data_IF_609090701682
#
_entry.id   IF_609090701682
#
_cell.length_a   1.000
_cell.length_b   1.000
_cell.length_c   1.000
_cell.angle_alpha   90.00
_cell.angle_beta   90.00
_cell.angle_gamma   90.00
#
_symmetry.space_group_name_H-M   'P 1'
#
loop_
_entity.id
_entity.type
_entity.pdbx_description
1 polymer ?
#
# COMPACT_ATOMS: atom_id res chain seq x y z
N UNK A 1 13.76 -6.26 -11.49
CA UNK A 1 15.02 -6.98 -12.45
C UNK A 1 15.97 -7.68 -11.56
N UNK A 2 16.18 -7.17 -10.41
CA UNK A 2 17.22 -7.79 -9.50
C UNK A 2 16.65 -9.06 -9.01
N UNK A 3 14.85 -9.37 -8.53
CA UNK A 3 14.45 -10.45 -7.55
C UNK A 3 14.19 -11.15 -9.42
N UNK A 4 13.81 -11.32 -10.04
CA UNK A 4 13.78 -12.32 -11.15
C UNK A 4 15.30 -12.55 -11.87
N UNK A 5 16.27 -11.91 -11.64
CA UNK A 5 17.84 -12.65 -12.13
C UNK A 5 17.92 -13.39 -10.76
N UNK A 6 17.48 -13.36 -9.56
CA UNK A 6 17.96 -14.39 -8.76
C UNK A 6 17.11 -15.55 -8.39
N UNK A 7 15.84 -15.38 -9.23
CA UNK A 7 15.06 -16.66 -9.24
C UNK A 7 14.87 -17.38 -10.17
N UNK A 8 15.87 -16.66 -11.00
CA UNK A 8 16.47 -17.60 -12.26
C UNK A 8 14.87 -18.05 -13.36
N UNK A 9 14.86 -19.05 -13.73
CA UNK A 9 13.61 -19.73 -14.26
C UNK A 9 12.56 -20.22 -13.63
N UNK A 10 12.65 -19.44 -12.37
CA UNK A 10 11.74 -19.53 -11.52
C UNK A 10 10.51 -18.17 -11.26
N UNK A 11 9.81 -18.24 -12.23
CA UNK A 11 8.55 -17.05 -12.24
C UNK A 11 7.87 -17.11 -11.48
N UNK A 12 7.11 -17.97 -10.49
CA UNK A 12 6.56 -17.71 -9.97
C UNK A 12 6.75 -17.00 -8.22
N UNK A 13 8.12 -18.18 -7.73
CA UNK A 13 9.17 -17.54 -6.79
C UNK A 13 9.14 -16.22 -7.03
N UNK A 14 9.80 -15.57 -8.18
CA UNK A 14 10.06 -13.84 -9.02
C UNK A 14 8.72 -13.02 -8.16
N UNK A 15 7.67 -13.74 -8.31
CA UNK A 15 6.54 -13.06 -8.25
C UNK A 15 6.13 -13.01 -6.71
N UNK A 16 6.25 -13.91 -5.67
CA UNK A 16 5.73 -14.31 -4.38
C UNK A 16 6.55 -13.59 -4.09
N UNK A 17 7.82 -13.40 -4.22
CA UNK A 17 8.69 -12.38 -3.40
C UNK A 17 8.44 -11.08 -3.19
N UNK A 18 8.16 -10.77 -4.45
CA UNK A 18 7.89 -9.37 -5.28
C UNK A 18 6.06 -8.86 -4.47
N UNK A 19 5.41 -10.04 -4.44
CA UNK A 19 4.34 -9.45 -3.64
C UNK A 19 4.26 -9.62 -1.83
N UNK A 20 5.73 -10.02 -1.65
CA UNK A 20 5.78 -9.92 -0.21
C UNK A 20 6.65 -8.74 0.27
N UNK A 21 7.32 -8.32 -0.95
CA UNK A 21 7.56 -7.04 -0.42
C UNK A 21 6.44 -5.81 -0.74
N UNK A 22 5.32 -6.01 -1.95
CA UNK A 22 4.62 -5.40 -1.64
C UNK A 22 3.64 -5.03 -0.55
N UNK A 23 3.55 -6.18 0.03
CA UNK A 23 2.30 -6.31 1.23
C UNK A 23 2.92 -5.05 2.60
N UNK A 24 4.53 -5.59 2.77
CA UNK A 24 5.18 -4.94 3.77
C UNK A 24 5.03 -3.31 3.55
N UNK A 25 5.39 -3.12 1.73
CA UNK A 25 5.69 -1.66 1.78
C UNK A 25 4.40 -0.83 1.46
N UNK A 26 3.08 -1.93 1.18
CA UNK A 26 1.74 -1.55 1.11
C UNK A 26 1.25 -0.58 2.73
N UNK A 27 1.80 -1.45 4.26
CA UNK A 27 1.30 -1.67 5.11
C UNK A 27 2.12 0.03 5.86
N UNK A 28 3.20 -0.46 5.34
CA UNK A 28 4.05 0.58 6.00
C UNK A 28 3.73 1.63 5.67
N UNK A 29 3.50 1.97 4.26
CA UNK A 29 3.30 3.64 3.40
C UNK A 29 1.75 3.72 4.28
N UNK A 30 1.32 2.92 4.21
CA UNK A 30 -0.46 3.73 5.04
C UNK A 30 -0.45 4.03 6.62
N UNK A 31 0.39 3.41 7.25
CA UNK A 31 0.32 3.41 8.64
C UNK A 31 1.37 5.03 8.60
N UNK A 32 2.36 5.02 7.97
CA UNK A 32 2.80 6.52 7.86
C UNK A 32 2.26 7.65 7.45
N UNK A 33 1.46 7.40 6.34
CA UNK A 33 0.60 8.41 5.90
C UNK A 33 -0.56 8.81 7.02
N UNK A 34 -1.03 7.69 7.30
CA UNK A 34 -1.96 7.79 8.38
C UNK A 34 -1.70 8.87 9.66
N UNK A 35 -0.57 8.70 9.93
CA UNK A 35 0.48 8.98 10.95
C UNK A 35 0.59 10.33 11.37
N UNK A 36 1.25 10.75 9.67
CA UNK A 36 1.93 12.00 8.92
C UNK A 36 1.24 12.88 9.46
N UNK A 37 -0.57 12.91 8.70
CA UNK A 37 -1.35 13.66 8.53
C UNK A 37 -2.49 13.46 9.38
N UNK A 38 -2.31 13.07 10.78
CA UNK A 38 -3.16 12.54 11.60
C UNK A 38 -4.29 12.10 10.98
N UNK A 39 -4.74 11.26 10.17
CA UNK A 39 -6.08 10.85 10.12
C UNK A 39 -6.61 9.93 10.82
N UNK A 40 -7.74 9.95 10.45
CA UNK A 40 -8.82 8.98 11.74
C UNK A 40 -8.55 7.44 11.39
N UNK A 41 -9.27 6.89 12.38
CA UNK A 41 -8.82 5.08 12.30
C UNK A 41 -10.10 4.62 11.94
N UNK A 42 -10.85 5.45 10.16
CA UNK A 42 -11.76 4.99 9.94
C UNK A 42 -11.92 4.84 8.31
N UNK A 43 -13.00 4.56 7.58
CA UNK A 43 -13.31 4.53 6.01
C UNK A 43 -13.12 6.01 5.97
N UNK A 44 -12.82 6.93 6.58
CA UNK A 44 -12.29 8.23 5.96
C UNK A 44 -11.67 8.44 5.67
N UNK A 45 -10.56 8.33 6.88
CA UNK A 45 -9.18 8.08 7.16
C UNK A 45 -8.69 7.09 6.01
N UNK A 46 -8.88 5.93 5.62
CA UNK A 46 -8.65 5.14 4.86
C UNK A 46 -8.88 5.69 3.35
N UNK A 47 -9.70 6.29 2.95
CA UNK A 47 -10.29 7.25 1.55
C UNK A 47 -9.07 8.39 1.56
N UNK A 48 -8.72 9.03 2.42
CA UNK A 48 -7.40 10.07 2.27
C UNK A 48 -6.32 8.96 2.28
N UNK A 49 -5.91 8.21 2.27
CA UNK A 49 -4.90 7.47 2.48
C UNK A 49 -4.72 7.02 1.33
N UNK A 50 -5.63 6.04 0.45
CA UNK A 50 -5.62 5.69 -0.83
C UNK A 50 -5.48 6.89 -1.83
N UNK A 51 -5.64 7.66 -1.54
CA UNK A 51 -5.29 9.14 -2.39
C UNK A 51 -3.74 8.89 -2.40
N UNK A 52 -3.02 9.33 -1.59
CA UNK A 52 -1.84 9.75 -1.37
C UNK A 52 -0.93 8.44 -1.47
N UNK A 53 -1.98 7.59 -1.13
CA UNK A 53 -0.43 5.92 -1.56
C UNK A 53 0.12 5.89 -2.31
N UNK A 54 1.31 5.12 -2.58
CA UNK A 54 2.19 5.21 -3.91
C UNK A 54 1.97 4.15 -4.79
N UNK A 55 0.89 3.44 -3.64
CA UNK A 55 0.77 2.32 -4.94
C UNK A 55 -0.29 2.39 -6.15
N UNK A 56 -1.11 3.28 -5.95
CA UNK A 56 -2.22 4.51 -6.68
C UNK A 56 -1.44 5.75 -7.40
N UNK A 57 -0.15 5.98 -7.02
CA UNK A 57 0.35 7.25 -7.72
C UNK A 57 1.68 7.06 -8.60
N UNK A 58 2.24 7.83 -9.17
CA UNK A 58 1.44 8.86 -9.81
C UNK A 58 0.47 8.87 -10.38
N UNK A 59 -0.88 9.50 -10.54
CA UNK A 59 -1.48 9.99 -11.29
C UNK A 59 -1.55 9.65 -12.81
N UNK A 60 -2.41 9.14 -14.08
CA UNK A 60 -1.83 8.70 -15.17
C UNK A 60 -0.41 7.57 -15.87
N UNK A 61 0.10 7.29 -14.83
CA UNK A 61 0.91 6.06 -14.67
C UNK A 61 -0.07 5.14 -14.09
N UNK A 62 -0.48 4.93 -12.99
CA UNK A 62 -1.68 4.12 -12.20
C UNK A 62 -3.03 5.28 -12.36
N UNK A 63 -3.84 3.88 -13.23
CA UNK A 63 -5.23 4.95 -13.64
C UNK A 63 -5.93 3.96 -12.16
N UNK A 64 -6.40 4.67 -11.32
CA UNK A 64 -7.50 4.84 -10.05
C UNK A 64 -8.42 5.74 -9.59
N UNK A 65 -9.45 4.86 -9.49
CA UNK A 65 -10.68 6.55 -8.80
C UNK A 65 -10.98 5.72 -7.91
N UNK A 66 -10.87 6.78 -6.82
CA UNK A 66 -11.85 6.69 -5.34
C UNK A 66 -12.79 6.99 -5.35
N UNK A 67 -13.94 6.59 -4.94
CA UNK A 67 -15.42 7.41 -5.12
C UNK A 67 -16.26 6.15 -4.26
N UNK A 68 -16.89 6.73 -3.70
CA UNK A 68 -18.04 6.09 -2.68
C UNK A 68 -17.93 4.93 -1.51
N UNK A 69 -16.47 4.99 -1.41
CA UNK A 69 -15.85 4.04 -0.60
C UNK A 69 -15.18 2.74 -1.03
N UNK A 70 -15.41 2.94 -2.16
CA UNK A 70 -14.18 1.62 -3.54
C UNK A 70 -13.40 2.44 -3.74
N UNK A 71 -12.38 1.45 -4.53
CA UNK A 71 -10.95 1.81 -5.47
C UNK A 71 -11.36 1.03 -6.42
N UNK A 72 -11.51 1.93 -7.56
CA UNK A 72 -11.57 1.17 -9.14
C UNK A 72 -10.18 1.62 -9.11
N UNK A 73 -9.51 0.37 -10.35
CA UNK A 73 -8.28 0.47 -10.88
C UNK A 73 -8.75 0.12 -12.01
N UNK A 74 -7.92 0.57 -13.34
CA UNK A 74 -8.26 0.58 -14.66
C UNK A 74 -7.00 0.02 -15.02
N UNK A 75 -6.80 -0.50 -16.05
CA UNK A 75 -5.87 -1.05 -16.53
C UNK A 75 -4.90 -0.18 -17.47
N UNK A 76 -3.70 0.18 -17.29
CA UNK A 76 -2.85 1.24 -17.29
C UNK A 76 -1.34 1.45 -17.44
N UNK A 77 -0.68 2.29 -18.01
CA UNK A 77 0.81 1.92 -18.28
C UNK A 77 1.37 1.14 -16.86
N UNK A 78 1.47 1.47 -16.10
CA UNK A 78 1.95 0.85 -14.62
C UNK A 78 1.67 -0.85 -14.94
N UNK A 79 0.91 -1.29 -15.19
CA UNK A 79 0.51 -2.88 -15.48
C UNK A 79 1.74 -3.36 -16.82
N UNK A 80 1.11 -2.05 -18.18
CA UNK A 80 2.16 -2.82 -18.90
C UNK A 80 3.54 -3.06 -18.58
N UNK A 81 4.45 -2.09 -17.80
CA UNK A 81 5.66 -2.26 -16.96
C UNK A 81 5.81 -3.50 -15.68
N UNK A 82 4.88 -4.34 -15.50
CA UNK A 82 4.72 -5.33 -14.49
C UNK A 82 4.94 -4.64 -13.09
N UNK A 83 4.67 -3.15 -13.04
CA UNK A 83 4.74 -2.62 -11.65
C UNK A 83 3.79 -3.15 -10.19
N UNK A 84 3.98 -2.31 -9.36
CA UNK A 84 3.90 -2.94 -8.06
C UNK A 84 2.00 -2.91 -8.44
N UNK A 85 1.29 -2.16 -8.89
CA UNK A 85 -0.14 -2.19 -9.69
C UNK A 85 -0.21 -3.46 -9.59
N UNK A 86 0.12 -4.27 -10.43
CA UNK A 86 0.21 -5.36 -11.56
C UNK A 86 0.37 -6.70 -10.71
N UNK A 87 0.32 -6.58 -9.28
CA UNK A 87 0.47 -7.47 -8.61
C UNK A 87 -1.01 -7.41 -7.60
N UNK A 88 -1.71 -6.55 -7.70
CA UNK A 88 -2.90 -6.49 -7.28
C UNK A 88 -3.85 -7.05 -8.35
N UNK A 89 -4.90 -7.89 -7.40
CA UNK A 89 -5.99 -8.74 -8.50
C UNK A 89 -6.67 -9.26 -7.51
N UNK A 90 -8.27 -9.56 -7.93
CA UNK A 90 -8.83 -10.49 -7.07
C UNK A 90 -8.06 -12.07 -6.57
N UNK A 91 -6.74 -12.25 -7.27
CA UNK A 91 -6.15 -13.36 -6.78
C UNK A 91 -5.17 -12.89 -5.60
N UNK A 92 -4.65 -11.95 -5.83
CA UNK A 92 -4.13 -11.42 -4.58
C UNK A 92 -4.54 -9.85 -3.82
N UNK A 93 -5.40 -10.33 -3.00
CA UNK A 93 -6.04 -9.07 -2.26
C UNK A 93 -4.96 -8.38 -0.96
N UNK A 94 -3.80 -9.26 -0.42
CA UNK A 94 -2.89 -9.25 0.92
C UNK A 94 -2.39 -7.72 0.20
N UNK A 95 -1.49 -7.23 -0.38
CA UNK A 95 -1.56 -6.02 -0.66
C UNK A 95 -2.45 -5.13 -0.07
N UNK A 96 -3.40 -5.10 -0.14
CA UNK A 96 -4.88 -4.28 0.33
C UNK A 96 -5.31 -4.11 1.31
N UNK A 97 -5.53 -5.38 1.65
CA UNK A 97 -5.85 -5.84 2.94
C UNK A 97 -4.78 -5.18 4.21
N UNK A 98 -3.15 -5.20 3.80
CA UNK A 98 -2.42 -4.57 4.25
C UNK A 98 -2.46 -3.24 4.69
N UNK A 99 -3.08 -2.47 3.42
CA UNK A 99 -2.88 -0.78 3.71
C UNK A 99 -4.48 -0.97 4.50
N UNK A 100 -6.19 -2.07 4.59
CA UNK A 100 -6.91 -1.44 5.05
C UNK A 100 -6.06 -1.86 6.69
N UNK A 101 -5.84 -2.69 6.95
CA UNK A 101 -5.37 -3.01 8.59
C UNK A 101 -4.16 -1.93 9.61
N UNK A 102 -3.29 -1.65 8.26
CA UNK A 102 -2.89 -0.10 9.05
C UNK A 102 -3.79 0.99 9.39
N UNK A 103 -4.60 1.13 8.72
CA UNK A 103 -5.63 1.79 9.41
C UNK A 103 -6.60 1.65 10.43
N UNK A 104 -7.91 0.00 9.94
CA UNK A 104 -8.47 -0.10 11.09
C UNK A 104 -8.50 -1.79 11.13
N UNK A 105 -7.74 -2.86 11.98
CA UNK A 105 -7.69 -3.87 11.21
C UNK A 105 -9.32 -4.71 11.27
N UNK A 106 -10.04 -3.73 11.83
CA UNK A 106 -11.68 -4.68 11.30
C UNK A 106 -12.51 -4.05 10.06
N UNK A 107 -11.46 -3.79 8.93
CA UNK A 107 -11.82 -2.84 7.81
C UNK A 107 -11.19 -4.79 7.02
N UNK A 108 -12.20 -5.19 6.28
CA UNK A 108 -11.74 -5.92 5.32
C UNK A 108 -11.95 -5.76 4.18
N UNK A 109 -11.13 -6.39 2.78
CA UNK A 109 -10.97 -6.00 1.78
C UNK A 109 -11.47 -7.27 0.54
N UNK A 110 -12.81 -6.89 -0.30
CA UNK A 110 -12.91 -7.50 -1.05
C UNK A 110 -12.59 -7.13 -2.14
N UNK A 111 -12.17 -8.05 -3.43
CA UNK A 111 -11.67 -7.28 -4.71
C UNK A 111 -12.54 -8.22 -5.95
N UNK A 112 -13.23 -7.62 -6.64
CA UNK A 112 -13.74 -8.08 -7.76
C UNK A 112 -13.55 -7.93 -9.35
N UNK A 113 -13.36 -8.67 -10.24
CA UNK A 113 -13.23 -7.72 -11.62
C UNK A 113 -11.81 -8.91 -12.67
N UNK A 114 -10.97 -8.11 -12.95
CA UNK A 114 -10.00 -8.58 -13.54
C UNK A 114 -8.37 -8.76 -13.28
N UNK A 115 -7.72 -9.46 -13.91
CA UNK A 115 -6.30 -9.08 -13.31
C UNK A 115 -5.87 -7.96 -13.42
N UNK A 116 -5.80 -6.94 -14.57
CA UNK A 116 -5.40 -5.75 -14.58
C UNK A 116 -6.86 -4.49 -14.72
N UNK A 117 -7.83 -4.28 -14.24
CA UNK A 117 -9.19 -4.09 -14.37
C UNK A 117 -9.85 -4.18 -12.72
N UNK A 118 -10.15 -4.16 -12.16
CA UNK A 118 -10.81 -4.54 -10.70
C UNK A 118 -11.29 -3.34 -9.83
N UNK A 119 -12.10 -3.65 -8.81
CA UNK A 119 -12.80 -3.13 -7.81
C UNK A 119 -12.25 -3.81 -6.52
N UNK A 120 -11.53 -2.84 -5.38
CA UNK A 120 -12.12 -3.09 -4.09
C UNK A 120 -12.98 -2.57 -3.56
N UNK A 121 -13.75 -3.16 -2.59
CA UNK A 121 -14.49 -2.54 -1.70
C UNK A 121 -14.21 -3.12 -0.42
N UNK A 122 -14.40 -2.36 0.74
CA UNK A 122 -14.02 -2.06 2.00
C UNK A 122 -15.26 -2.34 2.57
N UNK A 123 -15.11 -2.87 3.73
CA UNK A 123 -16.57 -3.75 4.96
C UNK A 123 -15.74 -3.56 6.26
N UNK A 124 -16.96 -3.66 7.04
CA UNK A 124 -16.87 -3.62 8.48
C UNK A 124 -16.90 -5.01 8.61
N UNK A 125 -15.44 -5.57 9.76
CA UNK A 125 -15.74 -6.88 9.69
C UNK A 125 -15.78 -7.11 11.50
N UNK A 126 -16.47 -7.95 11.91
CA UNK A 126 -16.12 -8.03 13.09
C UNK A 126 -14.98 -8.93 13.87
N UNK A 127 -14.13 -9.11 12.94
CA UNK A 127 -12.88 -9.88 13.30
C UNK A 127 -11.65 -9.18 12.69
N UNK A 128 -10.77 -8.52 13.87
CA UNK A 128 -9.54 -8.02 13.47
C UNK A 128 -8.45 -8.54 12.44
N UNK A 129 -8.67 -8.40 11.39
CA UNK A 129 -7.19 -9.12 10.89
C UNK A 129 -5.64 -8.78 11.36
N UNK A 130 -5.22 -9.55 11.24
CA UNK A 130 -3.73 -9.81 11.94
C UNK A 130 -2.97 -8.92 11.35
N UNK A 131 -1.95 -8.31 11.44
CA UNK A 131 -0.72 -7.33 11.02
C UNK A 131 -0.45 -8.96 9.95
N UNK A 132 -0.12 -8.30 8.53
CA UNK A 132 1.07 -9.15 7.82
C UNK A 132 2.30 -8.75 8.32
N UNK A 133 3.10 -10.21 8.12
CA UNK A 133 4.35 -10.73 8.44
C UNK A 133 5.50 -9.82 7.89
N UNK A 134 5.37 -9.42 6.92
CA UNK A 134 6.03 -8.27 5.89
C UNK A 134 5.86 -6.81 6.07
N UNK A 135 5.04 -6.37 7.01
CA UNK A 135 4.87 -5.28 7.70
C UNK A 135 5.54 -5.14 8.94
N UNK A 136 4.98 -6.23 10.49
CA UNK A 136 5.36 -6.37 11.26
C UNK A 136 7.57 -6.61 11.23
N UNK A 137 7.92 -7.32 10.25
CA UNK A 137 9.28 -7.18 10.13
C UNK A 137 10.30 -5.80 9.86
N UNK A 138 9.60 -4.67 9.17
CA UNK A 138 9.66 -3.68 9.09
C UNK A 138 10.19 -3.06 10.36
N UNK A 139 9.29 -3.28 11.65
CA UNK A 139 9.69 -2.55 12.66
C UNK A 139 10.19 -2.84 13.69
N UNK A 140 10.64 -4.38 13.49
CA UNK A 140 12.38 -4.50 14.75
C UNK A 140 13.35 -2.97 14.61
N UNK A 141 13.53 -2.75 13.31
CA UNK A 141 14.50 -1.83 13.24
C UNK A 141 14.14 -1.08 14.04
N UNK A 142 13.07 0.09 14.04
CA UNK A 142 12.68 1.53 14.33
C UNK A 142 12.67 2.23 12.84
N UNK A 143 13.20 1.68 11.60
CA UNK A 143 13.27 2.51 10.97
C UNK A 143 11.91 2.89 10.40
N UNK A 144 10.76 2.50 10.64
CA UNK A 144 9.56 3.14 10.05
C UNK A 144 9.03 4.16 10.82
N UNK A 145 9.70 4.21 12.32
CA UNK A 145 8.89 5.18 13.53
C UNK A 145 9.60 6.45 13.26
N UNK A 146 10.23 6.93 12.51
CA UNK A 146 11.22 8.49 12.54
C UNK A 146 9.91 9.23 11.87
N UNK A 147 10.22 10.51 12.59
CA UNK A 147 8.38 11.39 12.43
C UNK A 147 9.44 12.87 11.70
N UNK A 148 8.70 13.43 11.04
CA UNK A 148 9.17 15.01 10.54
C UNK A 148 8.68 15.90 11.79
N UNK A 149 9.61 16.67 11.87
CA UNK A 149 9.41 17.91 13.24
C UNK A 149 9.78 18.61 12.28
N UNK A 150 9.30 19.80 13.17
CA UNK A 150 9.27 21.27 12.35
C UNK A 150 10.64 21.94 12.70
N UNK A 151 11.39 21.99 11.41
CA UNK A 151 12.77 22.47 11.33
C UNK A 151 12.95 23.83 12.55
N UNK A 152 13.96 23.78 13.23
CA UNK A 152 13.49 25.04 13.88
C UNK A 152 14.78 25.47 13.51
N UNK A 153 15.00 26.71 12.81
CA UNK A 153 16.63 27.76 12.44
C UNK A 153 17.16 27.53 13.42
N UNK A 154 18.37 26.68 13.01
CA UNK A 154 19.82 27.11 13.04
C UNK A 154 20.24 28.70 12.87
N UNK A 155 20.67 29.47 14.24
CA UNK A 155 21.01 30.62 14.52
C UNK A 155 22.33 30.75 13.33
N UNK A 156 22.27 31.12 11.80
CA UNK A 156 23.23 31.49 10.65
C UNK A 156 23.34 32.73 11.39
N UNK A 157 25.04 32.41 11.39
CA UNK A 157 25.65 34.07 11.73
C UNK A 157 26.90 34.08 10.49
N UNK A 158 26.16 35.12 9.60
CA UNK A 158 27.30 35.10 8.42
C UNK A 158 28.72 36.18 8.92
N UNK A 159 29.28 35.18 8.40
CA UNK A 159 30.88 35.96 8.70
C UNK A 159 31.23 36.69 7.30
#
# INVERSE_FOLDING_TARGET
>A
IAVRARAKDNAELATDICTKQLIGIAGVAAERIQRALKLPNDFHGLSQVLELHPLFNPAGYVVAEIEGGRLHVHRSPAHQDGSWISLCSPASVQPLQAIATAIDPHIAVRITGTADDWTAEFEKSDTAAKEAPEVEVTKFSGGATFEFQQRRSLPLTVV
#
